data_IF_733407635213
#
_entry.id   IF_733407635213
#
_cell.length_a   1.000
_cell.length_b   1.000
_cell.length_c   1.000
_cell.angle_alpha   90.00
_cell.angle_beta   90.00
_cell.angle_gamma   90.00
#
_symmetry.space_group_name_H-M   'P 1'
#
loop_
_entity.id
_entity.type
_entity.pdbx_description
1 polymer ?
#
# COMPACT_ATOMS: atom_id res chain seq x y z
N UNK A 1 -7.76 -42.67 -24.59
CA UNK A 1 -6.74 -43.90 -24.69
C UNK A 1 -7.10 -45.62 -24.60
N UNK A 2 -8.57 -45.37 -23.38
CA UNK A 2 -8.95 -46.61 -23.59
C UNK A 2 -9.63 -47.58 -24.48
N UNK A 3 -10.33 -46.55 -25.08
CA UNK A 3 -11.27 -46.60 -25.99
C UNK A 3 -10.30 -46.64 -27.27
N UNK A 4 -9.09 -46.22 -27.72
CA UNK A 4 -7.69 -46.19 -28.26
C UNK A 4 -7.90 -47.74 -29.05
N UNK A 5 -7.07 -48.20 -27.07
CA UNK A 5 -6.45 -49.53 -27.42
C UNK A 5 -7.74 -50.49 -27.50
N UNK A 6 -9.06 -50.17 -26.88
CA UNK A 6 -10.05 -50.75 -27.44
C UNK A 6 -9.73 -51.25 -29.06
N UNK A 7 -10.19 -50.59 -29.66
CA UNK A 7 -10.36 -50.23 -31.22
C UNK A 7 -9.11 -50.79 -31.92
N UNK A 8 -7.72 -50.55 -31.16
CA UNK A 8 -6.86 -51.77 -31.65
C UNK A 8 -6.81 -52.96 -31.38
N UNK A 9 -6.80 -53.48 -30.01
CA UNK A 9 -7.36 -54.69 -29.89
C UNK A 9 -8.49 -55.66 -30.82
N UNK A 10 -9.30 -54.70 -30.80
CA UNK A 10 -10.44 -55.31 -31.63
C UNK A 10 -9.69 -55.29 -32.93
N UNK A 11 -9.11 -55.02 -33.86
CA UNK A 11 -8.71 -54.73 -35.07
C UNK A 11 -7.40 -55.36 -35.55
N UNK A 12 -6.82 -55.59 -34.65
CA UNK A 12 -5.50 -56.72 -34.74
C UNK A 12 -5.34 -57.45 -33.88
N UNK A 13 -6.47 -58.25 -33.44
CA UNK A 13 -6.35 -59.32 -32.58
C UNK A 13 -5.20 -59.79 -31.64
N UNK A 14 -4.69 -58.29 -31.17
CA UNK A 14 -3.17 -58.39 -30.22
C UNK A 14 -4.00 -58.39 -29.23
N UNK A 15 -3.37 -59.38 -28.17
CA UNK A 15 -3.57 -58.93 -26.67
C UNK A 15 -3.61 -57.48 -25.69
N UNK A 16 -4.36 -57.05 -25.04
CA UNK A 16 -4.14 -55.71 -24.38
C UNK A 16 -3.24 -55.58 -23.85
N UNK A 17 -2.51 -56.50 -22.65
CA UNK A 17 -1.10 -56.55 -22.33
C UNK A 17 -0.10 -56.60 -23.07
N UNK A 18 0.02 -56.72 -24.21
CA UNK A 18 1.37 -56.43 -25.24
C UNK A 18 0.86 -55.25 -26.04
N UNK A 19 -0.09 -54.63 -26.31
CA UNK A 19 -0.56 -53.22 -26.06
C UNK A 19 -0.06 -52.06 -25.76
N UNK A 20 -0.07 -51.91 -24.36
CA UNK A 20 -0.18 -51.40 -22.79
C UNK A 20 1.19 -51.22 -22.69
N UNK A 21 1.85 -52.40 -23.11
CA UNK A 21 3.17 -52.53 -22.75
C UNK A 21 4.24 -51.73 -23.81
N UNK A 22 3.78 -52.05 -24.95
CA UNK A 22 4.14 -51.40 -26.11
C UNK A 22 3.79 -49.80 -25.88
N UNK A 23 3.06 -49.04 -25.57
CA UNK A 23 2.37 -48.14 -25.00
C UNK A 23 3.48 -47.06 -24.07
N UNK A 24 3.95 -48.23 -23.16
CA UNK A 24 4.74 -47.59 -22.18
C UNK A 24 3.67 -47.42 -20.73
N UNK A 25 2.74 -48.11 -21.10
CA UNK A 25 1.44 -47.97 -19.72
C UNK A 25 1.42 -49.08 -18.65
N UNK A 26 1.50 -48.43 -17.50
CA UNK A 26 1.22 -49.74 -16.66
C UNK A 26 0.14 -50.78 -16.50
N UNK A 27 0.12 -51.44 -16.78
CA UNK A 27 -1.36 -52.53 -16.03
C UNK A 27 -2.47 -51.65 -15.64
N UNK A 28 -1.71 -51.43 -14.36
CA UNK A 28 -2.43 -50.45 -13.12
C UNK A 28 -3.56 -49.35 -13.39
N UNK A 29 -2.74 -48.67 -14.36
CA UNK A 29 -3.15 -47.30 -14.63
C UNK A 29 -3.93 -47.79 -15.85
N UNK A 30 -3.65 -48.26 -16.70
CA UNK A 30 -4.61 -48.93 -17.48
C UNK A 30 -6.14 -49.03 -17.10
N UNK A 31 -5.78 -50.55 -15.84
CA UNK A 31 -7.38 -50.65 -15.54
C UNK A 31 -8.20 -49.26 -14.50
N UNK A 32 -7.37 -48.85 -14.31
CA UNK A 32 -7.92 -47.59 -13.47
C UNK A 32 -8.43 -46.99 -14.18
N UNK A 33 -7.88 -46.62 -15.68
CA UNK A 33 -8.95 -45.60 -16.29
C UNK A 33 -9.97 -46.25 -17.39
N UNK A 34 -9.70 -47.31 -17.18
CA UNK A 34 -11.10 -48.08 -17.98
C UNK A 34 -12.31 -48.26 -16.83
N UNK A 35 -11.99 -48.08 -15.52
CA UNK A 35 -12.84 -47.96 -13.97
C UNK A 35 -13.57 -47.22 -14.89
N UNK A 36 -12.64 -45.97 -15.25
CA UNK A 36 -13.69 -44.50 -15.43
C UNK A 36 -13.83 -44.17 -16.42
N UNK A 37 -14.29 -44.69 -17.78
CA UNK A 37 -15.07 -44.73 -18.76
C UNK A 37 -16.40 -44.84 -18.42
N UNK A 38 -16.70 -43.44 -19.29
CA UNK A 38 -18.45 -43.41 -18.52
C UNK A 38 -18.65 -42.66 -17.46
N UNK A 39 -17.52 -42.19 -16.79
CA UNK A 39 -17.70 -41.27 -15.54
C UNK A 39 -17.35 -40.12 -15.87
N UNK A 40 -17.75 -39.00 -15.29
CA UNK A 40 -17.32 -38.26 -15.02
C UNK A 40 -16.17 -37.69 -14.13
N UNK A 41 -14.98 -37.30 -15.08
CA UNK A 41 -13.51 -37.56 -14.27
C UNK A 41 -13.85 -36.35 -13.11
N UNK A 42 -13.89 -36.77 -11.67
CA UNK A 42 -13.62 -35.84 -10.67
C UNK A 42 -12.17 -35.73 -10.00
N UNK A 43 -11.39 -35.93 -10.80
CA UNK A 43 -10.08 -35.97 -9.88
C UNK A 43 -9.65 -34.81 -10.50
N UNK A 44 -9.80 -34.40 -11.87
CA UNK A 44 -9.28 -32.87 -12.41
C UNK A 44 -10.05 -31.74 -11.97
N UNK A 45 -11.19 -31.84 -11.89
CA UNK A 45 -11.77 -30.83 -11.65
C UNK A 45 -11.57 -29.92 -10.27
N UNK A 46 -11.49 -28.89 -10.58
CA UNK A 46 -11.22 -27.84 -9.04
C UNK A 46 -12.38 -27.99 -8.48
N UNK A 47 -12.19 -28.72 -7.56
CA UNK A 47 -13.51 -28.50 -7.02
C UNK A 47 -13.13 -27.54 -5.70
N UNK A 48 -14.04 -26.32 -5.51
CA UNK A 48 -14.22 -25.61 -4.58
C UNK A 48 -13.61 -26.07 -3.38
N UNK A 49 -12.75 -24.89 -2.52
CA UNK A 49 -12.25 -25.27 -1.17
C UNK A 49 -13.41 -24.05 -0.73
N UNK A 50 -13.00 -24.39 0.89
CA UNK A 50 -14.18 -23.73 1.20
C UNK A 50 -13.60 -22.25 1.83
N UNK A 51 -12.61 -21.82 1.85
CA UNK A 51 -11.70 -20.47 1.29
C UNK A 51 -11.53 -19.89 0.62
N UNK A 52 -12.06 -20.42 -0.86
CA UNK A 52 -12.13 -19.64 -2.37
C UNK A 52 -13.18 -18.32 -1.98
N UNK A 53 -12.38 -17.86 -2.73
CA UNK A 53 -13.13 -16.06 -2.90
C UNK A 53 -14.54 -16.18 -3.86
N UNK A 54 -15.26 -15.77 -2.91
CA UNK A 54 -16.72 -16.32 -3.95
C UNK A 54 -16.20 -15.25 -5.65
N UNK A 55 -17.63 -15.40 -6.30
CA UNK A 55 -17.33 -15.08 -7.81
C UNK A 55 -17.61 -13.48 -7.64
N UNK A 56 -18.62 -13.12 -6.35
CA UNK A 56 -19.19 -11.76 -6.51
C UNK A 56 -17.87 -10.90 -5.91
N UNK A 57 -17.35 -11.40 -5.18
CA UNK A 57 -16.36 -11.10 -4.27
C UNK A 57 -15.02 -10.77 -5.27
N UNK A 58 -14.71 -11.52 -5.99
CA UNK A 58 -13.78 -11.21 -7.43
C UNK A 58 -14.57 -10.18 -8.29
N UNK A 59 -15.38 -9.97 -8.28
CA UNK A 59 -15.94 -8.91 -9.35
C UNK A 59 -16.25 -7.83 -8.55
N UNK A 60 -16.66 -7.84 -7.63
CA UNK A 60 -15.96 -6.58 -6.52
C UNK A 60 -14.92 -5.69 -6.58
N UNK A 61 -13.73 -6.68 -6.36
CA UNK A 61 -12.49 -5.69 -6.39
C UNK A 61 -11.72 -4.92 -7.83
N UNK A 62 -12.61 -6.31 -9.55
CA UNK A 62 -12.21 -5.85 -9.71
C UNK A 62 -12.71 -4.00 -10.58
N UNK A 63 -13.80 -4.46 -10.25
CA UNK A 63 -14.81 -3.43 -10.61
C UNK A 63 -14.39 -1.57 -9.22
N UNK A 64 -14.04 -2.31 -8.55
CA UNK A 64 -13.48 -1.27 -7.10
C UNK A 64 -12.20 -0.48 -7.47
N UNK A 65 -11.13 -1.53 -8.21
CA UNK A 65 -10.31 -1.35 -8.62
C UNK A 65 -10.21 -0.31 -10.15
N UNK A 66 -10.71 -1.06 -10.89
CA UNK A 66 -11.09 -0.17 -12.03
C UNK A 66 -12.09 1.97 -11.74
N UNK A 67 -12.50 1.88 -10.71
CA UNK A 67 -13.07 2.81 -10.57
C UNK A 67 -11.95 3.78 -9.52
N UNK A 68 -11.21 3.13 -8.75
CA UNK A 68 -9.98 4.31 -8.85
C UNK A 68 -8.70 4.40 -9.40
N UNK A 69 -8.79 3.31 -10.78
CA UNK A 69 -7.62 3.85 -11.62
C UNK A 69 -8.29 5.10 -12.36
N UNK A 70 -9.36 4.96 -12.28
CA UNK A 70 -10.51 6.20 -13.59
C UNK A 70 -10.74 7.02 -12.63
N UNK A 71 -10.70 7.31 -11.39
CA UNK A 71 -11.07 8.40 -10.54
C UNK A 71 -9.37 9.60 -10.29
N UNK A 72 -9.70 10.27 -10.82
CA UNK A 72 -8.79 11.29 -11.33
C UNK A 72 -7.97 12.14 -10.35
N UNK A 73 -7.22 11.40 -9.68
CA UNK A 73 -5.65 12.46 -8.87
C UNK A 73 -4.67 12.17 -8.08
N UNK A 74 -5.26 10.52 -6.96
CA UNK A 74 -3.81 10.51 -6.31
C UNK A 74 -3.80 9.41 -6.06
N UNK A 75 -4.85 8.29 -6.82
CA UNK A 75 -4.82 7.15 -6.43
C UNK A 75 -4.18 6.32 -7.99
N UNK A 76 -3.88 6.80 -8.87
CA UNK A 76 -2.92 6.40 -10.33
C UNK A 76 -1.86 5.57 -9.59
N UNK A 77 -1.05 5.44 -8.90
CA UNK A 77 -0.22 4.94 -8.47
C UNK A 77 -0.45 4.21 -6.75
N UNK A 78 -1.84 3.82 -6.64
CA UNK A 78 -2.40 3.03 -5.72
C UNK A 78 -2.04 0.88 -6.28
N UNK A 79 -1.21 0.60 -4.97
CA UNK A 79 -0.29 -0.45 -5.50
C UNK A 79 -1.86 -1.55 -5.08
N UNK A 80 -1.80 -2.91 -5.60
CA UNK A 80 -3.12 -4.00 -5.16
C UNK A 80 -3.33 -3.95 -3.48
N UNK A 81 -2.45 -3.86 -2.67
CA UNK A 81 -2.18 -3.65 -1.25
C UNK A 81 -3.10 -2.91 -0.27
N UNK A 82 -2.97 -1.41 -1.14
CA UNK A 82 -3.59 -0.58 -0.92
C UNK A 82 -5.16 0.18 -1.11
N UNK A 83 -5.37 -0.86 -2.36
CA UNK A 83 -6.33 -1.23 -2.71
C UNK A 83 -7.32 -1.87 -2.29
N UNK A 84 -6.53 -3.10 -1.81
CA UNK A 84 -7.08 -4.05 -0.88
C UNK A 84 -7.44 -3.53 0.33
N UNK A 85 -6.78 -2.47 1.23
CA UNK A 85 -6.81 -2.44 2.61
C UNK A 85 -8.23 -1.42 2.38
N UNK A 86 -8.35 -0.18 1.63
CA UNK A 86 -9.38 0.52 1.11
C UNK A 86 -10.67 -0.36 1.26
N UNK A 87 -10.66 -1.08 0.21
CA UNK A 87 -11.77 -2.22 0.06
C UNK A 87 -12.35 -2.49 1.23
N UNK A 88 -11.77 -3.15 2.16
CA UNK A 88 -11.64 -3.69 3.46
C UNK A 88 -12.62 -3.29 4.26
N UNK A 89 -12.02 -1.41 4.57
CA UNK A 89 -12.35 -0.59 5.06
C UNK A 89 -13.95 0.08 4.99
N UNK A 90 -14.03 0.11 3.57
CA UNK A 90 -15.48 0.72 2.83
C UNK A 90 -16.30 -0.86 3.08
N UNK A 91 -16.62 -1.76 3.47
CA UNK A 91 -16.75 -3.18 3.37
C UNK A 91 -17.39 -3.77 2.03
N UNK A 92 -16.66 -3.33 1.03
CA UNK A 92 -16.97 -3.87 -0.33
C UNK A 92 -16.48 -5.16 -0.63
N UNK A 93 -15.33 -5.58 -0.13
CA UNK A 93 -15.04 -6.85 0.00
C UNK A 93 -13.33 -7.15 1.28
N UNK A 94 -13.94 -8.45 1.87
CA UNK A 94 -12.69 -8.80 2.99
C UNK A 94 -11.96 -10.06 2.18
N UNK A 95 -10.68 -9.89 2.04
CA UNK A 95 -9.83 -11.15 1.95
C UNK A 95 -8.05 -10.20 1.71
N UNK A 96 -7.02 -11.26 1.56
CA UNK A 96 -5.73 -11.13 1.91
C UNK A 96 -5.30 -10.33 1.07
N UNK A 97 -4.30 -9.27 0.90
CA UNK A 97 -3.69 -8.44 -0.15
C UNK A 97 -3.35 -9.46 -1.49
N UNK A 98 -2.62 -10.72 -0.91
CA UNK A 98 -2.32 -12.03 -1.97
C UNK A 98 -3.48 -11.96 -2.63
N UNK A 99 -4.64 -12.62 -2.20
CA UNK A 99 -5.68 -12.87 -2.94
C UNK A 99 -6.02 -11.72 -4.06
N UNK A 100 -6.13 -10.66 -3.48
CA UNK A 100 -5.93 -9.16 -4.50
C UNK A 100 -5.39 -8.92 -5.65
N UNK A 101 -4.06 -9.33 -5.28
CA UNK A 101 -3.14 -9.17 -6.15
C UNK A 101 -3.15 -10.69 -7.37
N UNK A 102 -3.61 -11.84 -6.88
CA UNK A 102 -4.01 -12.83 -7.99
C UNK A 102 -4.52 -12.46 -9.11
N UNK A 103 -5.82 -12.06 -8.27
CA UNK A 103 -7.21 -11.38 -8.91
C UNK A 103 -6.85 -10.64 -10.01
N UNK A 104 -6.39 -9.39 -9.75
CA UNK A 104 -5.96 -8.41 -10.50
C UNK A 104 -4.65 -8.99 -11.53
N UNK A 105 -4.06 -9.43 -11.37
CA UNK A 105 -3.26 -10.06 -11.99
C UNK A 105 -3.25 -10.93 -13.25
N UNK A 106 -4.58 -11.85 -13.06
CA UNK A 106 -5.59 -12.34 -14.11
C UNK A 106 -6.10 -11.86 -15.07
N UNK A 107 -6.52 -10.56 -14.48
CA UNK A 107 -7.39 -9.16 -15.39
C UNK A 107 -5.66 -8.62 -16.04
N UNK A 108 -4.79 -8.43 -15.68
CA UNK A 108 -3.71 -7.57 -16.55
C UNK A 108 -3.89 -5.99 -15.59
N UNK A 109 -4.09 -5.73 -14.74
CA UNK A 109 -4.83 -4.59 -13.36
C UNK A 109 -3.89 -4.25 -12.79
N UNK A 110 -2.52 -5.10 -12.87
CA UNK A 110 -1.29 -4.56 -12.25
C UNK A 110 -0.30 -3.99 -13.24
N UNK A 111 0.36 -2.98 -12.52
CA UNK A 111 1.17 -1.97 -13.35
C UNK A 111 2.51 -3.16 -13.48
N UNK A 112 3.26 -2.97 -14.23
CA UNK A 112 4.63 -3.61 -14.32
C UNK A 112 5.36 -3.07 -13.06
N UNK A 113 5.49 -3.59 -12.29
CA UNK A 113 6.64 -3.17 -11.33
C UNK A 113 8.05 -3.54 -11.69
N UNK A 114 9.07 -2.55 -12.21
CA UNK A 114 10.46 -2.43 -12.34
C UNK A 114 10.83 -2.85 -10.89
N UNK A 115 11.28 -3.71 -11.07
CA UNK A 115 12.64 -4.22 -9.69
C UNK A 115 13.50 -3.52 -9.62
N UNK A 116 13.46 -2.74 -8.28
CA UNK A 116 14.43 -1.76 -7.43
C UNK A 116 15.25 -2.74 -6.68
N UNK A 117 16.84 -2.48 -7.28
CA UNK A 117 17.45 -3.63 -6.34
C UNK A 117 17.44 -2.93 -4.81
N UNK A 118 16.99 -3.85 -3.78
CA UNK A 118 17.26 -3.63 -2.64
C UNK A 118 18.26 -3.08 -2.20
N UNK A 119 18.28 -1.93 -1.58
CA UNK A 119 19.14 -0.72 -1.09
C UNK A 119 19.73 -2.06 0.09
N UNK A 120 20.57 -2.21 0.90
CA UNK A 120 20.38 -3.03 2.50
C UNK A 120 20.19 -1.27 3.15
N UNK A 121 19.70 -1.50 3.69
CA UNK A 121 19.30 -0.49 4.82
C UNK A 121 20.43 -0.94 6.10
N UNK A 122 21.50 -0.21 6.42
CA UNK A 122 22.40 0.00 7.63
C UNK A 122 21.27 0.87 8.50
N UNK A 123 21.29 -0.04 9.49
CA UNK A 123 20.67 0.53 10.90
C UNK A 123 19.82 1.70 11.08
N UNK A 124 19.07 1.43 12.34
CA UNK A 124 18.28 2.24 12.59
C UNK A 124 18.89 3.21 13.52
N UNK A 125 19.70 4.00 13.60
CA UNK A 125 20.70 5.09 14.35
C UNK A 125 19.57 5.24 15.30
N UNK A 126 18.49 6.13 14.85
CA UNK A 126 17.43 6.59 16.16
C UNK A 126 16.27 5.76 16.66
N UNK A 127 16.46 6.07 18.18
CA UNK A 127 15.51 5.62 18.77
C UNK A 127 14.03 6.00 18.35
N UNK A 128 13.30 5.23 17.75
CA UNK A 128 11.75 5.72 17.09
C UNK A 128 10.51 6.53 18.15
N UNK A 129 10.33 7.42 17.76
CA UNK A 129 9.22 7.66 18.42
C UNK A 129 7.74 6.95 18.78
N UNK A 130 7.62 6.74 20.11
CA UNK A 130 6.23 5.76 20.68
C UNK A 130 5.16 6.30 21.15
N UNK A 131 4.59 7.76 21.03
CA UNK A 131 3.77 8.70 21.13
C UNK A 131 3.68 9.71 19.80
N UNK A 132 2.83 10.24 19.64
CA UNK A 132 2.38 11.61 18.84
C UNK A 132 2.85 12.66 19.69
N UNK A 133 3.75 13.45 19.01
CA UNK A 133 3.88 15.12 18.83
C UNK A 133 5.18 15.12 20.02
N UNK A 134 5.66 13.35 20.05
CA UNK A 134 7.51 13.44 20.52
C UNK A 134 8.50 13.92 19.63
N UNK A 135 8.29 13.54 18.45
CA UNK A 135 9.27 13.82 17.35
C UNK A 135 8.63 14.54 16.06
N UNK A 136 9.37 15.97 15.94
CA UNK A 136 8.80 16.39 14.63
C UNK A 136 10.03 16.23 13.50
N UNK A 137 9.79 15.98 12.16
CA UNK A 137 11.08 15.93 11.10
C UNK A 137 10.14 17.23 10.19
N UNK A 138 11.53 18.09 9.83
CA UNK A 138 11.31 19.36 8.94
C UNK A 138 12.21 19.48 7.91
N UNK A 139 11.52 20.10 6.79
CA UNK A 139 12.37 19.90 5.51
C UNK A 139 12.04 20.85 4.92
N UNK A 140 12.46 21.10 2.81
CA UNK A 140 12.36 22.46 2.24
C UNK A 140 12.15 21.50 1.06
N UNK A 141 11.40 21.49 0.63
CA UNK A 141 11.28 21.23 -0.62
C UNK A 141 11.08 21.79 -1.68
N UNK A 142 11.78 21.72 -3.11
CA UNK A 142 11.95 22.84 -3.96
C UNK A 142 10.46 22.37 -4.62
N UNK A 143 9.59 23.47 -5.09
CA UNK A 143 8.62 22.43 -6.15
C UNK A 143 8.77 23.92 -7.51
N UNK A 144 8.80 22.88 -8.73
CA UNK A 144 9.08 23.77 -9.67
C UNK A 144 7.45 24.43 -10.64
N UNK A 145 7.82 25.85 -10.53
CA UNK A 145 6.54 26.63 -11.03
C UNK A 145 6.99 27.64 -12.03
N UNK A 146 6.61 26.95 -13.15
CA UNK A 146 7.03 28.15 -14.31
C UNK A 146 8.45 28.65 -14.61
N UNK A 147 9.60 28.27 -14.15
CA UNK A 147 10.66 27.97 -14.46
C UNK A 147 11.51 28.57 -13.70
N UNK A 148 10.65 28.80 -12.62
CA UNK A 148 10.79 29.11 -10.82
C UNK A 148 10.90 28.49 -9.98
N UNK A 149 11.16 28.52 -8.69
CA UNK A 149 10.91 27.50 -7.79
C UNK A 149 9.71 28.41 -6.28
N UNK A 150 9.40 27.13 -5.94
CA UNK A 150 8.39 27.65 -4.72
C UNK A 150 9.05 26.58 -3.87
N UNK A 151 8.73 26.71 -2.58
CA UNK A 151 9.32 25.98 -1.40
C UNK A 151 8.33 25.91 -0.34
N UNK A 152 8.06 24.60 -0.42
CA UNK A 152 6.76 23.77 0.85
C UNK A 152 8.09 23.40 1.56
N UNK A 153 7.47 24.25 2.96
CA UNK A 153 8.30 23.71 4.36
C UNK A 153 7.16 23.38 4.77
N UNK A 154 7.52 21.98 5.76
CA UNK A 154 6.65 20.92 6.11
C UNK A 154 6.93 20.84 7.33
N UNK A 155 6.00 20.68 8.16
CA UNK A 155 6.77 20.01 9.67
C UNK A 155 5.35 18.47 9.74
N UNK A 156 6.44 17.18 10.04
CA UNK A 156 5.44 16.35 9.97
C UNK A 156 5.72 15.55 11.27
N UNK A 157 4.93 14.81 11.97
CA UNK A 157 5.21 14.06 13.17
C UNK A 157 5.59 12.80 12.91
N UNK A 158 6.78 12.32 13.50
CA UNK A 158 7.68 11.27 13.70
C UNK A 158 6.61 10.02 13.47
N UNK A 159 5.94 10.20 14.41
CA UNK A 159 5.57 8.58 14.73
C UNK A 159 4.59 8.54 13.90
N UNK A 160 3.15 9.39 13.25
CA UNK A 160 1.90 8.97 13.15
C UNK A 160 2.22 9.09 11.73
N UNK A 161 3.31 9.88 10.90
CA UNK A 161 3.62 10.43 9.98
C UNK A 161 2.58 11.82 9.25
N UNK A 162 1.99 11.76 9.91
CA UNK A 162 0.91 13.08 10.04
C UNK A 162 1.72 14.41 9.77
N UNK A 163 1.09 15.24 8.97
CA UNK A 163 1.76 16.61 8.40
C UNK A 163 1.35 17.91 9.46
N UNK A 164 1.48 18.36 10.15
CA UNK A 164 1.35 18.90 11.48
C UNK A 164 0.53 20.20 10.82
N UNK A 165 2.11 20.90 9.88
CA UNK A 165 1.48 22.04 9.17
C UNK A 165 2.81 22.47 8.35
N UNK A 166 2.04 22.82 7.13
CA UNK A 166 2.97 23.04 6.06
C UNK A 166 2.77 24.43 5.32
N UNK A 167 3.54 25.51 4.59
CA UNK A 167 2.78 26.44 3.62
C UNK A 167 3.96 26.22 2.71
N UNK A 168 3.38 26.82 1.78
CA UNK A 168 4.26 26.91 0.08
C UNK A 168 4.31 28.29 0.03
N UNK A 169 5.50 28.79 -0.06
CA UNK A 169 6.26 29.81 0.13
C UNK A 169 7.45 30.29 -0.87
N UNK A 170 7.01 31.49 -1.14
CA UNK A 170 8.63 32.30 -2.52
C UNK A 170 9.99 32.01 -2.20
N UNK A 171 9.71 32.21 -0.59
CA UNK A 171 11.31 32.16 -0.28
C UNK A 171 11.17 31.24 0.95
N UNK A 172 12.48 30.77 0.98
CA UNK A 172 13.16 29.78 2.18
C UNK A 172 14.17 30.18 3.25
N UNK A 173 13.84 31.51 3.37
CA UNK A 173 14.75 32.61 4.95
C UNK A 173 14.63 31.49 5.89
N UNK A 174 15.38 31.79 6.91
CA UNK A 174 15.35 31.23 8.62
C UNK A 174 14.01 31.66 9.39
N UNK A 175 13.22 32.85 8.98
CA UNK A 175 12.26 33.50 9.41
C UNK A 175 10.51 32.95 8.71
N UNK A 176 11.01 32.76 7.35
CA UNK A 176 10.03 31.58 6.65
C UNK A 176 9.52 30.12 7.52
N UNK A 177 10.90 29.84 7.83
CA UNK A 177 10.74 28.23 8.22
C UNK A 177 10.20 28.46 10.30
N UNK A 178 10.69 29.44 10.87
CA UNK A 178 10.40 29.92 12.05
C UNK A 178 8.65 30.24 12.14
N UNK A 179 8.38 31.17 11.70
CA UNK A 179 6.74 30.80 10.90
C UNK A 179 6.02 29.59 10.92
N UNK A 180 6.81 29.00 9.86
CA UNK A 180 5.94 27.38 10.09
C UNK A 180 6.15 26.75 11.07
N UNK A 181 6.85 27.04 11.77
CA UNK A 181 7.17 25.68 13.38
C UNK A 181 6.46 26.66 14.55
N UNK A 182 6.43 27.98 14.37
CA UNK A 182 5.41 28.52 15.21
C UNK A 182 3.98 28.01 14.49
N UNK A 183 3.43 27.92 13.94
CA UNK A 183 2.22 27.62 13.75
C UNK A 183 1.87 26.15 13.67
N UNK A 184 2.87 25.42 13.66
CA UNK A 184 2.57 23.80 14.31
C UNK A 184 2.42 24.10 15.80
N UNK A 185 3.26 24.63 16.34
CA UNK A 185 3.22 24.84 17.78
C UNK A 185 1.88 25.01 18.41
N UNK A 186 1.30 26.24 17.81
CA UNK A 186 0.04 26.56 18.15
C UNK A 186 -1.02 26.03 18.61
N UNK A 187 -1.01 25.17 17.26
CA UNK A 187 -2.05 23.50 16.92
C UNK A 187 -1.92 22.76 18.01
N UNK A 188 -0.85 22.98 18.89
CA UNK A 188 -0.42 21.54 20.01
C UNK A 188 0.23 22.30 20.99
N UNK A 189 -0.54 23.20 22.07
CA UNK A 189 -0.41 24.16 22.41
C UNK A 189 0.56 22.91 23.88
N UNK A 190 1.30 23.13 24.76
CA UNK A 190 2.47 22.70 25.65
C UNK A 190 3.18 22.00 25.07
N UNK A 191 2.88 21.36 24.20
CA UNK A 191 4.09 20.26 23.43
C UNK A 191 5.18 20.64 22.67
N UNK A 192 6.58 19.96 23.20
CA UNK A 192 7.66 20.21 22.96
C UNK A 192 8.19 19.10 22.59
N UNK A 193 8.00 18.83 21.09
CA UNK A 193 8.22 17.72 20.09
C UNK A 193 10.34 17.81 20.11
N UNK A 194 10.55 16.88 19.98
CA UNK A 194 11.99 17.25 19.68
C UNK A 194 12.21 17.38 17.84
N UNK A 195 12.63 18.66 17.47
CA UNK A 195 13.08 19.02 16.17
C UNK A 195 14.11 18.05 15.61
N UNK A 196 13.95 17.44 13.98
CA UNK A 196 15.01 16.66 13.53
C UNK A 196 14.99 17.60 12.42
N UNK A 197 15.95 18.35 11.62
CA UNK A 197 15.85 18.82 10.42
C UNK A 197 17.56 18.60 9.61
N UNK A 198 17.40 18.39 8.25
CA UNK A 198 18.88 18.22 7.85
C UNK A 198 19.51 19.78 8.23
N UNK A 199 20.97 19.39 7.30
CA UNK A 199 22.04 20.79 7.80
C UNK A 199 21.64 21.86 6.47
N UNK A 200 20.53 22.35 6.07
CA UNK A 200 20.56 23.61 5.40
C UNK A 200 20.66 24.70 6.18
N UNK A 201 21.09 25.70 5.55
CA UNK A 201 21.51 26.56 6.11
C UNK A 201 20.79 27.83 7.10
N UNK A 202 19.24 27.44 6.70
CA UNK A 202 17.91 28.19 7.18
C UNK A 202 18.45 27.25 8.67
N UNK A 203 18.34 26.31 9.40
CA UNK A 203 18.38 25.68 10.19
C UNK A 203 19.67 25.43 11.23
N UNK A 204 20.89 25.94 10.48
CA UNK A 204 22.19 26.40 11.09
C UNK A 204 22.24 27.27 11.33
N UNK A 205 21.52 28.64 11.18
CA UNK A 205 21.30 30.33 11.46
C UNK A 205 21.42 29.95 13.11
N UNK A 206 22.00 31.49 13.44
CA UNK A 206 21.97 31.66 14.65
C UNK A 206 20.58 32.09 15.12
N UNK A 207 19.79 32.97 14.45
CA UNK A 207 18.72 33.21 14.63
C UNK A 207 17.79 32.14 14.51
N UNK A 208 17.70 30.78 13.88
CA UNK A 208 16.84 29.81 14.35
C UNK A 208 17.41 29.07 15.22
N UNK A 209 18.68 29.18 16.11
CA UNK A 209 19.13 28.21 17.40
C UNK A 209 18.25 29.29 18.62
N UNK A 210 18.39 30.52 18.14
CA UNK A 210 18.08 31.72 19.50
C UNK A 210 16.35 31.04 19.66
N UNK A 211 15.35 31.17 18.42
CA UNK A 211 13.89 31.26 18.36
C UNK A 211 14.16 29.62 19.01
N UNK A 212 14.50 28.46 18.59
CA UNK A 212 14.19 27.14 19.32
C UNK A 212 14.23 27.14 20.74
N UNK A 213 15.54 27.75 20.97
CA UNK A 213 15.91 27.78 23.04
C UNK A 213 14.92 28.67 23.53
N UNK A 214 14.52 29.40 22.93
CA UNK A 214 13.15 30.36 23.47
C UNK A 214 11.89 29.49 23.51
N UNK A 215 11.84 29.14 22.08
CA UNK A 215 10.39 27.82 21.75
C UNK A 215 10.50 26.88 23.09
N UNK A 216 11.59 26.43 23.57
CA UNK A 216 12.10 25.30 24.59
C UNK A 216 12.19 23.91 23.59
N UNK A 217 12.43 24.01 22.28
CA UNK A 217 12.74 22.60 21.53
C UNK A 217 14.09 21.94 21.63
N UNK A 218 14.39 21.09 21.93
CA UNK A 218 15.50 20.04 21.56
C UNK A 218 15.79 19.75 19.70
N UNK A 219 16.92 20.43 19.30
CA UNK A 219 17.22 20.34 17.91
C UNK A 219 18.44 19.12 17.89
N UNK A 220 17.72 18.37 16.69
CA UNK A 220 19.05 17.34 16.51
C UNK A 220 18.89 17.50 14.65
N UNK A 221 19.76 17.71 14.80
CA UNK A 221 20.40 17.80 12.96
C UNK A 221 21.11 16.41 12.79
N UNK A 222 20.26 15.86 11.16
CA UNK A 222 21.17 15.27 10.71
C UNK A 222 22.36 14.91 10.25
N UNK A 223 23.20 14.00 10.64
CA UNK A 223 24.80 13.53 10.46
C UNK A 223 24.85 13.53 8.86
N UNK A 224 26.29 14.13 8.49
CA UNK A 224 26.44 13.84 6.77
C UNK A 224 26.28 12.45 6.28
N UNK A 225 27.01 12.02 7.47
CA UNK A 225 26.64 9.80 7.51
C UNK A 225 25.54 8.94 8.05
N UNK A 226 24.55 9.93 8.39
CA UNK A 226 23.35 9.56 8.71
C UNK A 226 22.19 9.89 7.85
N UNK A 227 22.22 10.26 6.64
CA UNK A 227 21.05 11.38 6.29
C UNK A 227 19.29 10.47 5.90
N UNK A 228 19.49 9.20 6.60
CA UNK A 228 18.32 8.06 6.80
C UNK A 228 17.55 8.76 8.16
N UNK A 229 17.82 9.95 8.51
CA UNK A 229 17.38 10.10 10.11
C UNK A 229 15.89 10.91 9.65
N UNK A 230 16.17 11.96 8.48
CA UNK A 230 15.42 12.50 7.97
C UNK A 230 14.34 12.10 6.75
N UNK A 231 14.69 10.61 6.54
CA UNK A 231 13.76 9.74 5.53
C UNK A 231 12.14 9.17 6.00
N UNK A 232 11.79 10.23 6.78
CA UNK A 232 10.49 9.91 6.57
C UNK A 232 10.10 10.50 6.23
N UNK A 233 9.87 12.16 6.26
CA UNK A 233 9.97 13.51 5.42
C UNK A 233 9.95 13.24 3.97
N UNK A 234 11.15 13.15 3.73
CA UNK A 234 12.04 13.16 2.33
C UNK A 234 11.15 11.78 1.50
N UNK A 235 10.81 10.46 2.39
CA UNK A 235 9.49 10.08 2.12
C UNK A 235 8.33 10.45 1.38
N UNK A 236 7.47 11.49 2.45
CA UNK A 236 6.41 11.74 2.13
C UNK A 236 6.91 13.20 0.70
N UNK A 237 7.65 14.08 0.71
CA UNK A 237 8.02 14.89 -0.62
C UNK A 237 7.95 13.98 -2.22
N UNK A 238 8.84 12.69 -1.82
CA UNK A 238 8.20 11.77 -2.90
C UNK A 238 7.17 11.59 -3.50
N UNK A 239 6.64 11.11 -2.36
CA UNK A 239 5.03 10.85 -2.87
C UNK A 239 4.39 12.12 -3.10
N UNK A 240 4.42 13.30 -2.43
CA UNK A 240 4.06 14.41 -2.93
C UNK A 240 4.45 14.34 -4.55
N UNK A 241 5.69 14.77 -4.97
CA UNK A 241 6.33 14.79 -5.96
C UNK A 241 5.64 13.72 -7.37
N UNK A 242 4.94 12.41 -6.85
CA UNK A 242 4.99 11.32 -7.87
C UNK A 242 3.13 11.44 -7.93
N UNK A 243 2.48 11.79 -6.80
CA UNK A 243 0.78 11.33 -6.24
C UNK A 243 0.40 13.28 -6.82
N UNK A 244 0.99 14.38 -6.70
CA UNK A 244 0.78 15.62 -6.80
C UNK A 244 1.55 16.38 -7.89
N UNK A 245 2.58 16.82 -7.78
CA UNK A 245 3.26 17.97 -8.04
C UNK A 245 3.30 17.83 -9.76
N UNK A 246 3.50 15.88 -10.43
CA UNK A 246 3.78 15.88 -11.93
C UNK A 246 2.31 15.43 -12.32
N UNK A 247 1.30 15.50 -11.84
CA UNK A 247 0.22 15.46 -12.14
C UNK A 247 -0.90 16.79 -12.23
N UNK A 248 -0.22 17.98 -11.53
CA UNK A 248 -0.87 18.76 -11.48
C UNK A 248 -0.32 19.94 -12.61
N UNK A 249 -1.15 20.31 -12.98
CA UNK A 249 -0.56 21.99 -13.68
C UNK A 249 -1.07 23.54 -12.87
N UNK A 250 0.02 23.91 -12.29
CA UNK A 250 0.01 24.77 -11.35
C UNK A 250 -0.37 26.40 -12.24
N UNK A 251 -1.72 26.85 -12.36
CA UNK A 251 -2.33 28.25 -13.07
C UNK A 251 -1.67 29.29 -12.23
N UNK A 252 -1.88 29.37 -11.19
CA UNK A 252 -1.24 30.72 -10.34
C UNK A 252 -0.71 30.31 -9.01
N UNK A 253 -0.27 31.13 -7.80
CA UNK A 253 0.55 30.74 -6.62
C UNK A 253 -0.43 30.10 -5.93
N UNK A 254 -1.70 30.64 -5.80
CA UNK A 254 -2.62 30.34 -4.93
C UNK A 254 -3.65 28.97 -5.49
N UNK A 255 -3.52 28.62 -6.94
CA UNK A 255 -4.13 27.30 -7.21
C UNK A 255 -2.91 26.81 -6.84
N UNK A 256 -1.34 27.06 -6.72
CA UNK A 256 -0.97 25.97 -6.21
C UNK A 256 -0.52 25.35 -4.82
N UNK A 257 -0.96 26.34 -3.97
CA UNK A 257 -1.34 26.53 -2.63
C UNK A 257 -2.20 25.54 -2.22
N UNK A 258 -3.19 26.05 -3.07
CA UNK A 258 -4.64 24.85 -2.99
C UNK A 258 -4.51 23.41 -3.32
N UNK A 259 -3.87 23.34 -4.23
CA UNK A 259 -3.65 21.78 -4.82
C UNK A 259 -2.29 21.13 -3.93
N UNK A 260 -1.38 21.77 -3.32
CA UNK A 260 -0.78 21.33 -2.12
C UNK A 260 -1.01 21.06 -1.00
N UNK A 261 -2.31 21.95 -0.65
CA UNK A 261 -3.31 21.66 0.38
C UNK A 261 -4.04 20.44 0.42
N UNK A 262 -5.18 20.51 -0.87
CA UNK A 262 -5.57 19.63 -0.82
C UNK A 262 -5.09 18.23 -0.97
N UNK A 263 -3.27 18.43 -1.31
CA UNK A 263 -2.86 17.19 -1.28
C UNK A 263 -2.62 16.51 0.23
N UNK A 264 -2.26 17.89 1.08
CA UNK A 264 -1.90 17.33 2.24
C UNK A 264 -2.75 16.59 3.01
N UNK A 265 -4.39 17.12 3.17
CA UNK A 265 -5.06 16.48 2.92
C UNK A 265 -5.84 15.24 2.89
N UNK A 266 -5.32 15.22 1.66
CA UNK A 266 -5.75 13.54 1.63
C UNK A 266 -4.59 12.91 1.99
N UNK A 267 -3.19 12.98 2.00
CA UNK A 267 -2.05 12.31 2.36
C UNK A 267 -2.70 12.14 4.22
N UNK A 268 -3.00 13.15 4.90
CA UNK A 268 -3.19 12.81 6.07
C UNK A 268 -4.36 12.04 6.78
N UNK A 269 -5.93 12.25 6.08
CA UNK A 269 -6.95 12.05 6.26
C UNK A 269 -7.44 10.55 5.41
N UNK A 270 -6.84 10.24 3.70
CA UNK A 270 -7.43 9.49 3.39
C UNK A 270 -5.91 8.47 2.81
N UNK A 271 -5.32 8.82 2.43
CA UNK A 271 -4.30 8.27 1.98
C UNK A 271 -3.46 6.73 3.30
N UNK A 272 -3.40 5.61 2.51
CA UNK A 272 -3.25 4.52 3.56
C UNK A 272 -1.93 4.33 3.61
N UNK A 273 -1.05 4.39 4.46
CA UNK A 273 0.42 4.76 4.67
C UNK A 273 0.78 2.85 4.79
N UNK A 274 2.28 2.44 4.31
CA UNK A 274 2.61 1.02 3.88
C UNK A 274 3.21 1.08 5.20
N UNK A 275 3.97 1.73 6.08
CA UNK A 275 4.64 1.90 7.81
C UNK A 275 3.52 1.79 8.27
N UNK A 276 2.60 2.15 8.41
CA UNK A 276 1.29 2.46 9.17
C UNK A 276 0.24 1.20 9.18
N UNK A 277 0.83 -0.10 9.28
CA UNK A 277 -0.20 -1.32 8.73
C UNK A 277 -1.33 -0.77 7.75
N UNK A 278 -0.85 0.18 6.68
CA UNK A 278 -1.61 0.76 5.96
C UNK A 278 -3.32 1.13 6.14
N UNK A 279 -3.16 1.68 7.30
CA UNK A 279 -3.84 3.04 8.24
C UNK A 279 -3.42 4.49 7.53
N UNK A 280 -4.54 4.93 7.76
CA UNK A 280 -3.71 6.71 7.36
C UNK A 280 -2.85 7.84 8.87
N UNK A 281 -2.30 8.31 8.44
CA UNK A 281 -1.71 9.17 9.14
C UNK A 281 -2.63 9.80 10.63
N UNK A 282 -3.85 10.20 10.45
CA UNK A 282 -4.69 10.33 11.29
C UNK A 282 -5.19 9.55 11.94
N UNK A 283 -5.13 8.75 11.96
CA UNK A 283 -5.40 7.03 12.56
C UNK A 283 -4.52 6.81 13.69
N UNK A 284 -3.45 7.12 13.46
CA UNK A 284 -2.28 7.04 14.56
C UNK A 284 -2.39 8.12 15.19
N UNK A 285 -2.08 9.34 14.60
CA UNK A 285 -2.39 10.49 15.50
C UNK A 285 -3.82 10.66 16.75
N UNK A 286 -4.66 9.74 16.26
CA UNK A 286 -5.97 10.06 17.32
C UNK A 286 -5.78 8.44 18.27
N UNK A 287 -4.61 7.98 17.78
CA UNK A 287 -4.34 6.29 18.84
C UNK A 287 -5.72 5.23 18.58
N UNK A 288 -6.55 5.56 17.09
CA UNK A 288 -7.23 4.58 17.32
C UNK A 288 -6.74 2.97 16.68
N UNK A 289 -5.65 2.90 16.51
CA UNK A 289 -4.71 1.69 15.89
C UNK A 289 -5.28 0.41 16.11
N UNK A 290 -5.33 0.34 17.68
CA UNK A 290 -5.55 -1.45 17.98
C UNK A 290 -6.86 -1.48 17.26
N UNK A 291 -8.22 -0.25 17.92
CA UNK A 291 -9.84 -0.75 17.14
C UNK A 291 -9.31 -1.29 15.55
N UNK A 292 -8.99 -0.42 14.80
CA UNK A 292 -9.14 -0.19 13.67
C UNK A 292 -8.66 -1.94 12.77
N UNK A 293 -7.75 -2.16 13.65
CA UNK A 293 -6.82 -3.45 12.93
C UNK A 293 -7.75 -4.40 13.68
N UNK A 294 -8.73 -4.55 14.71
CA UNK A 294 -9.12 -5.31 15.19
C UNK A 294 -10.61 -5.55 13.84
N UNK A 295 -11.09 -4.18 13.70
CA UNK A 295 -12.16 -4.34 13.09
C UNK A 295 -12.01 -4.88 11.70
N UNK A 296 -10.73 -4.48 11.20
CA UNK A 296 -10.30 -5.29 9.73
C UNK A 296 -10.18 -7.21 9.92
N UNK A 297 -9.94 -7.67 10.99
CA UNK A 297 -9.45 -8.70 11.73
C UNK A 297 -11.11 -9.48 11.79
N UNK A 298 -11.70 -8.71 11.96
CA UNK A 298 -13.15 -9.32 12.63
C UNK A 298 -13.67 -9.43 10.93
N UNK A 299 -13.83 -8.38 9.99
CA UNK A 299 -14.25 -8.32 8.42
C UNK A 299 -13.29 -9.85 7.87
N UNK A 300 -12.46 -9.95 8.13
CA UNK A 300 -11.26 -11.01 7.63
C UNK A 300 -12.36 -12.06 7.62
N UNK A 301 -12.59 -12.36 9.23
CA UNK A 301 -12.83 -13.64 9.43
C UNK A 301 -14.11 -14.03 9.53
N UNK A 302 -15.74 -12.92 9.50
CA UNK A 302 -16.98 -12.97 8.73
C UNK A 302 -16.92 -13.60 7.50
N UNK A 303 -15.95 -12.54 6.44
CA UNK A 303 -15.97 -13.47 5.13
C UNK A 303 -15.22 -14.54 4.95
N UNK A 304 -14.40 -14.98 5.93
CA UNK A 304 -13.99 -16.88 5.75
C UNK A 304 -15.21 -17.43 5.92
N UNK A 305 -15.87 -17.23 6.91
CA UNK A 305 -16.77 -18.61 8.01
C UNK A 305 -18.34 -17.99 6.11
N UNK A 306 -18.78 -16.54 5.83
CA UNK A 306 -19.66 -16.47 4.94
C UNK A 306 -18.94 -17.61 3.43
N UNK A 307 -18.16 -17.56 3.08
CA UNK A 307 -17.29 -18.40 1.91
C UNK A 307 -17.10 -19.98 2.36
N UNK A 308 -17.26 -20.81 3.68
CA UNK A 308 -17.36 -21.69 3.96
C UNK A 308 -18.65 -21.98 3.82
N UNK A 309 -19.36 -21.21 4.32
CA UNK A 309 -20.78 -21.62 4.49
C UNK A 309 -21.31 -21.66 2.96
N UNK A 310 -21.28 -21.12 2.45
CA UNK A 310 -21.68 -20.86 0.51
C UNK A 310 -21.03 -22.61 -0.37
N UNK A 311 -19.83 -22.36 -0.02
CA UNK A 311 -19.10 -23.41 -0.66
C UNK A 311 -19.78 -25.10 0.08
N UNK A 312 -20.11 -24.85 1.25
CA UNK A 312 -20.45 -26.15 1.48
C UNK A 312 -22.22 -26.41 1.12
N UNK A 313 -22.82 -25.15 0.98
CA UNK A 313 -23.98 -25.33 0.28
C UNK A 313 -24.02 -26.19 -0.86
N UNK A 314 -23.03 -25.42 -1.66
CA UNK A 314 -23.05 -25.91 -3.12
C UNK A 314 -22.38 -27.39 -3.27
N UNK A 315 -21.94 -27.72 -2.11
CA UNK A 315 -21.58 -29.56 -1.60
C UNK A 315 -22.66 -30.37 -1.86
N UNK A 316 -23.57 -29.96 -1.24
CA UNK A 316 -24.45 -30.67 -0.88
C UNK A 316 -25.86 -30.81 -1.86
N UNK A 317 -25.63 -30.08 -2.93
CA UNK A 317 -26.65 -30.09 -4.03
C UNK A 317 -25.96 -30.32 -5.13
N UNK A 318 -24.61 -30.73 -5.73
CA UNK A 318 -23.93 -31.34 -6.57
C UNK A 318 -23.37 -32.83 -6.10
#
# INVERSE_FOLDING_TARGET
MVEYCESIVNKSQMLIGVLILMLNISRSKYYKWKQRVGTVNRHNGQQPKQHWTLPEERQAIIDYARRHINSLQYYLNDGYRRITYMGIDENVFAFSPMTAYRILKRVGMLSKWKNKKRSISKGTGFKQPTEPQQEWHTDIKFVNYRGTFLFFIGVMDGYSRYIVHHELRVSMTEKDVEIVLQRALEKYPGKKPRLISDNGSQYISNDFREYLKEAGLQHVKTSRSYPQSNGKIERYHKSMEEECLRTSSMINLEDAREQVARYVDHYNNKRLHSSLFYLRPVDFLNGNVDELLKARQDKLDKATENRRKYWEAKKNVA
#
